data_IF_074209147238
#
_entry.id   IF_074209147238
#
_cell.length_a   1.000
_cell.length_b   1.000
_cell.length_c   1.000
_cell.angle_alpha   90.00
_cell.angle_beta   90.00
_cell.angle_gamma   90.00
#
_symmetry.space_group_name_H-M   'P 1'
#
loop_
_entity.id
_entity.type
_entity.pdbx_description
1 polymer ?
#
# COMPACT_ATOMS: atom_id res chain seq x y z
N UNK A 1 38.01 29.82 -23.98
CA UNK A 1 36.06 30.20 -23.61
C UNK A 1 35.93 29.55 -22.52
N UNK A 2 35.92 29.49 -20.80
CA UNK A 2 35.49 28.78 -20.42
C UNK A 2 33.77 29.07 -19.52
N UNK A 3 33.20 28.09 -20.05
CA UNK A 3 31.51 28.83 -19.16
C UNK A 3 31.22 27.45 -18.40
N UNK A 4 31.41 26.61 -17.11
CA UNK A 4 30.60 27.11 -15.87
C UNK A 4 28.86 26.71 -16.37
N UNK A 5 28.87 25.67 -15.37
CA UNK A 5 27.43 25.90 -15.30
C UNK A 5 27.32 25.34 -13.87
N UNK A 6 26.77 26.23 -13.18
CA UNK A 6 26.66 26.13 -11.56
C UNK A 6 26.06 25.13 -10.84
N UNK A 7 26.55 25.05 -9.83
CA UNK A 7 25.86 23.69 -8.94
C UNK A 7 24.75 24.58 -7.86
N UNK A 8 23.78 23.94 -7.70
CA UNK A 8 22.21 24.47 -6.77
C UNK A 8 22.43 23.18 -5.65
N UNK A 9 23.27 23.59 -4.38
CA UNK A 9 23.07 23.16 -3.46
C UNK A 9 22.00 22.95 -2.29
N UNK A 10 21.09 22.46 -2.18
CA UNK A 10 20.23 21.50 -1.61
C UNK A 10 20.42 21.84 -0.08
N UNK A 11 20.11 22.79 0.52
CA UNK A 11 19.95 22.68 1.84
C UNK A 11 18.60 22.32 3.02
N UNK A 12 19.45 20.76 3.59
CA UNK A 12 18.33 20.41 4.28
C UNK A 12 17.83 21.31 5.96
N UNK A 13 17.03 21.51 6.55
CA UNK A 13 16.63 22.40 7.76
C UNK A 13 17.11 21.29 8.31
N UNK A 14 17.51 21.37 9.77
CA UNK A 14 18.32 20.86 11.08
C UNK A 14 17.49 21.41 11.80
N UNK A 15 16.26 20.40 12.93
CA UNK A 15 15.01 20.80 13.63
C UNK A 15 16.05 20.99 15.10
N UNK A 16 16.20 22.48 15.95
CA UNK A 16 16.78 22.04 17.30
C UNK A 16 15.78 22.13 18.03
N UNK A 17 16.34 21.33 19.34
CA UNK A 17 14.97 21.18 20.27
C UNK A 17 15.73 22.11 21.16
N UNK A 18 14.42 22.94 22.04
CA UNK A 18 14.80 24.14 23.07
C UNK A 18 13.97 23.50 24.18
N UNK A 19 14.49 23.05 24.80
CA UNK A 19 13.70 22.67 26.37
C UNK A 19 13.30 24.35 27.42
N UNK A 20 12.67 24.13 28.03
CA UNK A 20 11.88 24.86 28.74
C UNK A 20 11.72 23.90 30.24
N UNK A 21 13.15 24.28 30.72
CA UNK A 21 12.52 24.57 32.61
C UNK A 21 12.53 25.34 33.01
N UNK A 22 11.09 25.14 33.96
CA UNK A 22 10.19 26.12 34.90
C UNK A 22 10.37 25.56 35.97
N UNK A 23 10.96 25.94 37.16
CA UNK A 23 10.94 25.38 38.31
C UNK A 23 9.92 25.79 39.37
N UNK A 24 9.27 24.77 39.81
CA UNK A 24 8.51 25.30 40.94
C UNK A 24 8.73 24.59 42.38
N UNK A 25 9.03 25.27 43.31
CA UNK A 25 9.85 24.81 44.53
C UNK A 25 8.77 24.91 45.72
N UNK A 26 9.12 23.64 46.59
CA UNK A 26 7.94 23.72 47.83
C UNK A 26 8.70 22.55 48.62
N UNK A 27 9.46 22.96 49.68
CA UNK A 27 10.05 22.29 50.69
C UNK A 27 8.83 21.76 51.64
N UNK A 28 8.56 20.26 51.90
CA UNK A 28 8.72 20.38 53.68
C UNK A 28 9.41 19.08 53.95
N UNK A 29 10.18 19.43 55.24
CA UNK A 29 11.29 18.50 55.75
C UNK A 29 10.76 17.88 57.34
N UNK A 30 10.57 16.90 57.33
CA UNK A 30 10.29 16.10 58.78
C UNK A 30 11.01 14.84 59.14
N UNK A 31 12.02 15.29 60.19
CA UNK A 31 12.51 14.44 61.29
C UNK A 31 12.84 13.08 60.77
N UNK A 32 14.01 12.87 61.16
CA UNK A 32 15.19 11.71 62.01
C UNK A 32 14.40 10.73 63.11
N UNK A 33 14.37 9.70 63.28
CA UNK A 33 14.24 8.99 64.31
C UNK A 33 15.82 7.93 64.07
N UNK A 34 16.79 8.05 65.27
CA UNK A 34 18.17 7.18 65.41
C UNK A 34 17.73 6.10 66.78
N UNK A 35 18.38 5.06 66.19
CA UNK A 35 18.19 4.04 67.43
C UNK A 35 20.03 3.14 67.15
N UNK A 36 20.90 3.82 68.53
CA UNK A 36 22.23 3.35 68.35
C UNK A 36 22.56 2.06 68.90
N UNK A 37 23.83 1.24 68.20
CA UNK A 37 24.71 0.35 69.30
C UNK A 37 24.23 -1.21 69.47
N UNK A 38 25.48 -2.23 68.89
CA UNK A 38 26.21 -2.18 69.20
C UNK A 38 27.52 -2.83 68.14
N UNK A 39 28.55 -2.56 68.26
CA UNK A 39 29.79 -3.69 67.68
C UNK A 39 29.90 -5.17 67.59
N UNK A 40 30.70 -5.08 66.93
CA UNK A 40 31.78 -6.31 67.08
C UNK A 40 32.31 -6.73 65.33
N UNK A 41 33.39 -5.87 65.45
CA UNK A 41 34.43 -6.13 64.23
C UNK A 41 34.85 -7.52 63.95
N UNK A 42 34.54 -7.94 63.02
CA UNK A 42 35.29 -9.21 62.65
C UNK A 42 35.92 -8.93 61.24
N UNK A 43 37.35 -9.19 61.04
CA UNK A 43 38.10 -8.97 59.97
C UNK A 43 38.11 -10.04 59.28
N UNK A 44 38.03 -9.82 58.19
CA UNK A 44 37.63 -10.93 57.26
C UNK A 44 37.01 -9.60 55.79
N UNK A 45 38.54 -9.25 54.96
CA UNK A 45 37.86 -8.62 53.94
C UNK A 45 36.91 -9.61 52.72
N UNK A 46 36.41 -9.56 52.31
CA UNK A 46 35.05 -10.32 51.28
C UNK A 46 36.46 -9.80 49.77
N UNK A 47 37.04 -10.58 49.05
CA UNK A 47 37.37 -10.26 47.81
C UNK A 47 36.52 -9.85 46.98
N UNK A 48 35.94 -8.43 46.72
CA UNK A 48 35.88 -7.85 45.66
C UNK A 48 35.55 -8.74 44.17
N UNK A 49 34.85 -10.02 44.12
CA UNK A 49 35.00 -9.96 42.44
C UNK A 49 34.50 -8.43 42.22
N UNK A 50 35.33 -7.52 41.25
CA UNK A 50 34.41 -7.43 40.20
C UNK A 50 34.12 -7.81 39.01
N UNK A 51 32.58 -7.76 39.26
CA UNK A 51 32.19 -7.99 38.06
C UNK A 51 31.77 -7.43 37.14
N UNK A 52 32.78 -7.84 35.97
CA UNK A 52 32.72 -6.50 34.89
C UNK A 52 31.00 -6.63 34.39
N UNK A 53 31.08 -5.26 33.56
CA UNK A 53 29.86 -5.14 33.38
C UNK A 53 29.29 -5.72 32.57
N UNK A 54 28.59 -6.81 32.35
CA UNK A 54 27.94 -7.41 31.63
C UNK A 54 27.05 -6.21 30.86
N UNK A 55 27.03 -6.06 29.64
CA UNK A 55 26.32 -5.21 28.65
C UNK A 55 25.52 -6.03 28.31
N UNK A 56 24.12 -6.51 29.49
CA UNK A 56 23.22 -7.32 28.52
C UNK A 56 22.71 -6.59 27.85
N UNK A 57 23.02 -6.90 26.72
CA UNK A 57 21.61 -6.06 26.21
C UNK A 57 20.14 -6.83 26.15
N UNK A 58 19.49 -6.19 26.30
CA UNK A 58 18.27 -6.67 26.63
C UNK A 58 17.69 -7.41 25.26
N UNK A 59 17.01 -8.43 25.69
CA UNK A 59 16.62 -9.72 24.25
C UNK A 59 15.38 -10.10 25.05
N UNK A 60 14.62 -10.30 23.75
CA UNK A 60 13.17 -10.74 23.68
C UNK A 60 13.19 -12.08 23.25
N UNK A 61 12.99 -12.96 23.77
CA UNK A 61 12.88 -14.40 23.15
C UNK A 61 11.72 -14.88 21.81
N UNK A 62 12.26 -15.67 20.86
CA UNK A 62 11.55 -15.58 19.84
C UNK A 62 11.33 -17.02 19.69
N UNK A 63 9.62 -17.34 18.97
CA UNK A 63 9.30 -18.85 18.96
C UNK A 63 9.64 -19.17 17.51
N UNK A 64 9.96 -20.15 17.13
CA UNK A 64 9.96 -20.58 15.29
C UNK A 64 9.95 -22.13 15.86
N UNK A 65 10.15 -22.75 14.16
CA UNK A 65 9.84 -24.14 14.19
C UNK A 65 11.24 -24.80 15.07
N UNK A 66 12.27 -24.42 14.88
CA UNK A 66 13.22 -25.10 15.47
C UNK A 66 13.78 -24.70 16.71
N UNK A 67 12.92 -24.07 17.92
CA UNK A 67 12.96 -23.90 19.00
C UNK A 67 12.54 -22.40 19.83
N UNK A 68 13.79 -21.78 20.27
CA UNK A 68 13.64 -20.38 20.78
C UNK A 68 14.63 -20.29 20.01
N UNK A 69 14.32 -19.00 19.86
CA UNK A 69 15.90 -17.41 19.88
C UNK A 69 16.05 -16.74 20.90
N UNK A 70 16.91 -16.11 21.36
CA UNK A 70 17.06 -15.26 22.34
C UNK A 70 17.88 -13.94 21.08
N UNK A 71 16.59 -12.82 21.02
CA UNK A 71 17.08 -11.63 19.56
C UNK A 71 17.39 -10.40 20.53
N UNK A 72 18.40 -10.01 20.30
CA UNK A 72 19.24 -8.60 20.58
C UNK A 72 17.94 -7.47 20.30
N UNK A 73 17.29 -6.73 21.45
CA UNK A 73 16.77 -5.11 21.17
C UNK A 73 17.51 -4.44 20.44
N UNK A 74 16.94 -4.23 19.69
CA UNK A 74 17.44 -3.39 18.39
C UNK A 74 18.62 -4.06 17.63
N UNK A 75 18.78 -5.10 16.74
CA UNK A 75 19.97 -4.89 15.98
C UNK A 75 20.40 -4.69 15.45
N UNK A 76 21.75 -4.34 15.12
CA UNK A 76 22.50 -3.35 14.45
C UNK A 76 22.88 -4.09 12.87
N UNK A 77 23.19 -5.26 12.94
CA UNK A 77 23.72 -5.99 11.82
C UNK A 77 23.05 -6.96 11.64
N UNK A 78 22.17 -7.21 11.19
CA UNK A 78 21.08 -7.72 10.53
C UNK A 78 21.40 -8.71 9.27
N UNK A 79 21.35 -9.86 9.19
CA UNK A 79 21.64 -10.78 7.42
C UNK A 79 20.11 -11.10 7.32
N UNK A 80 19.76 -11.13 6.50
CA UNK A 80 18.57 -11.70 5.85
C UNK A 80 18.42 -13.00 4.51
N UNK A 81 17.62 -14.27 5.22
CA UNK A 81 17.96 -15.14 4.60
C UNK A 81 16.69 -15.58 3.45
N UNK A 82 15.41 -14.99 4.17
CA UNK A 82 14.32 -15.47 3.76
C UNK A 82 13.70 -14.36 2.79
N UNK A 83 12.87 -14.92 1.70
CA UNK A 83 12.89 -14.47 0.41
C UNK A 83 12.03 -13.22 0.34
N UNK A 84 12.56 -12.13 0.48
CA UNK A 84 11.97 -10.75 0.05
C UNK A 84 11.87 -10.27 1.16
N UNK A 85 12.65 -10.76 2.47
CA UNK A 85 12.19 -10.29 3.74
C UNK A 85 12.73 -8.88 4.09
N UNK A 86 14.18 -8.43 3.00
CA UNK A 86 14.52 -7.47 3.19
C UNK A 86 13.64 -6.19 2.98
N UNK A 87 12.32 -6.89 2.38
CA UNK A 87 11.63 -5.08 2.17
C UNK A 87 10.83 -4.87 3.38
N UNK A 88 10.33 -5.87 4.00
CA UNK A 88 9.48 -5.51 5.74
C UNK A 88 10.59 -5.04 6.23
N UNK A 89 12.01 -5.19 6.19
CA UNK A 89 13.03 -5.00 7.30
C UNK A 89 13.07 -3.65 7.19
N UNK A 90 13.41 -3.01 5.69
CA UNK A 90 13.91 -1.78 5.50
C UNK A 90 12.74 -0.98 5.67
N UNK A 91 10.98 -1.32 5.76
CA UNK A 91 10.31 -0.76 5.89
C UNK A 91 9.61 -0.13 7.20
N UNK A 92 10.75 -1.51 8.15
CA UNK A 92 10.79 -1.05 9.85
C UNK A 92 12.04 -0.15 10.19
N UNK A 93 12.51 0.24 9.15
CA UNK A 93 13.83 0.87 9.06
C UNK A 93 15.49 0.63 9.86
N UNK A 94 15.15 -0.91 9.37
CA UNK A 94 16.88 -1.28 9.93
C UNK A 94 16.74 -2.03 8.26
N UNK A 95 18.28 -1.14 7.78
CA UNK A 95 19.03 -1.52 6.76
C UNK A 95 19.86 -2.91 6.76
N UNK A 96 19.69 -4.08 6.25
CA UNK A 96 20.19 -5.65 6.18
C UNK A 96 21.69 -4.99 5.99
N UNK A 97 22.99 -5.81 6.51
CA UNK A 97 24.09 -6.04 6.12
C UNK A 97 24.49 -7.07 4.79
N UNK A 98 23.47 -7.65 4.69
CA UNK A 98 23.70 -8.82 3.59
C UNK A 98 22.37 -9.58 3.94
N UNK A 99 22.01 -9.93 2.45
CA UNK A 99 20.82 -10.82 2.17
C UNK A 99 21.03 -11.90 1.00
N UNK A 100 20.32 -12.66 1.69
CA UNK A 100 20.72 -13.96 0.29
C UNK A 100 19.29 -13.47 -1.14
N UNK A 101 20.01 -13.21 -2.11
CA UNK A 101 19.20 -12.38 -3.19
C UNK A 101 18.76 -13.39 -3.74
N UNK A 102 17.00 -13.22 -4.65
CA UNK A 102 16.64 -14.41 -4.38
C UNK A 102 16.81 -14.92 -5.79
N UNK A 103 16.90 -16.00 -6.60
CA UNK A 103 17.16 -16.51 -8.20
C UNK A 103 16.70 -15.77 -9.15
N UNK A 104 15.49 -15.29 -8.56
CA UNK A 104 14.48 -14.42 -9.50
C UNK A 104 14.63 -13.05 -9.54
N UNK A 105 15.57 -12.46 -9.07
CA UNK A 105 16.55 -11.47 -9.18
C UNK A 105 17.45 -11.20 -10.42
N UNK A 106 16.43 -11.34 -11.92
CA UNK A 106 17.30 -10.60 -12.98
C UNK A 106 17.23 -8.98 -13.18
N UNK A 107 16.64 -8.26 -12.18
CA UNK A 107 17.03 -6.92 -12.70
C UNK A 107 18.12 -6.31 -11.69
N UNK A 108 18.53 -7.30 -11.06
CA UNK A 108 19.82 -6.38 -10.15
C UNK A 108 19.75 -6.82 -8.36
N UNK A 109 20.50 -6.59 -7.65
CA UNK A 109 20.28 -6.71 -6.34
C UNK A 109 21.09 -5.19 -5.46
N UNK A 110 20.79 -4.35 -4.34
CA UNK A 110 19.05 -5.34 -3.98
C UNK A 110 17.82 -4.76 -5.42
N UNK A 111 17.16 -5.04 -4.72
CA UNK A 111 15.76 -5.11 -6.19
C UNK A 111 15.57 -3.43 -6.13
N UNK A 112 15.31 -2.49 -6.99
CA UNK A 112 15.49 -1.46 -7.70
C UNK A 112 14.38 -0.45 -6.40
N UNK A 113 13.48 -0.76 -6.16
CA UNK A 113 12.20 -0.28 -4.84
C UNK A 113 13.48 -0.05 -3.15
N UNK A 114 14.32 -1.21 -3.51
CA UNK A 114 14.83 -1.05 -2.16
C UNK A 114 15.96 -0.25 -2.33
N UNK A 115 16.45 -0.08 -3.51
CA UNK A 115 17.64 1.02 -4.04
C UNK A 115 17.22 1.73 -4.15
N UNK A 116 16.25 2.47 -4.03
CA UNK A 116 15.26 4.00 -4.01
C UNK A 116 15.29 4.11 -2.96
N UNK A 117 15.42 3.70 -1.76
CA UNK A 117 15.24 3.91 -0.13
C UNK A 117 16.63 3.33 0.33
N UNK A 118 17.30 2.76 0.31
CA UNK A 118 19.17 2.24 0.90
C UNK A 118 19.42 3.10 0.19
N UNK A 119 19.33 3.27 -1.12
CA UNK A 119 20.56 4.65 -1.81
C UNK A 119 22.38 3.71 -2.16
N UNK A 120 23.13 4.42 -1.77
CA UNK A 120 24.62 3.50 -2.18
C UNK A 120 24.70 2.73 -1.12
N UNK A 121 24.12 2.28 0.33
CA UNK A 121 24.20 1.54 1.52
C UNK A 121 24.99 0.09 0.99
N UNK A 122 26.09 -0.54 1.58
CA UNK A 122 26.67 -1.69 0.96
C UNK A 122 25.57 -2.64 1.75
N UNK A 123 25.12 -3.51 0.53
CA UNK A 123 24.31 -4.46 0.69
C UNK A 123 25.13 -6.06 1.07
N UNK A 124 25.83 -6.54 1.07
CA UNK A 124 26.33 -8.52 0.76
C UNK A 124 25.16 -8.97 0.37
N UNK A 125 25.61 -9.41 -0.91
CA UNK A 125 24.91 -10.65 -1.52
C UNK A 125 25.44 -11.94 -0.88
N UNK A 126 24.40 -13.08 -0.15
CA UNK A 126 25.00 -14.34 0.31
C UNK A 126 24.80 -15.56 -0.29
N UNK A 127 24.30 -15.14 -1.77
CA UNK A 127 24.47 -15.66 -2.20
C UNK A 127 25.49 -16.25 -3.47
N UNK A 128 26.26 -18.37 -2.76
CA UNK A 128 27.28 -18.28 -3.35
C UNK A 128 27.15 -19.42 -4.46
N UNK A 129 28.09 -20.33 -4.91
CA UNK A 129 28.39 -20.89 -6.10
C UNK A 129 26.88 -21.90 -6.15
N UNK A 130 26.30 -22.38 -6.71
CA UNK A 130 24.83 -23.23 -7.10
C UNK A 130 23.92 -22.28 -6.37
N UNK A 131 23.79 -20.81 -6.45
CA UNK A 131 22.80 -19.86 -5.50
C UNK A 131 22.41 -20.55 -3.67
N UNK A 132 23.77 -21.67 -3.25
CA UNK A 132 23.94 -21.81 -2.04
C UNK A 132 24.13 -20.76 -1.09
N UNK A 133 23.69 -20.99 0.32
CA UNK A 133 23.96 -20.56 0.86
C UNK A 133 25.55 -19.99 1.47
N UNK A 134 26.30 -18.57 1.49
CA UNK A 134 27.25 -18.72 1.77
C UNK A 134 27.78 -18.38 2.78
N UNK A 135 27.77 -19.52 3.63
CA UNK A 135 28.04 -19.37 5.11
C UNK A 135 29.46 -18.97 5.83
N UNK A 136 30.60 -18.76 4.75
CA UNK A 136 31.62 -18.06 4.95
C UNK A 136 31.69 -16.74 4.75
N UNK A 137 31.21 -16.00 3.97
CA UNK A 137 30.48 -14.43 3.56
C UNK A 137 29.61 -14.20 5.01
N UNK A 138 28.87 -15.40 4.81
CA UNK A 138 27.97 -14.43 6.78
C UNK A 138 28.60 -14.72 7.90
N UNK A 139 29.77 -15.33 7.84
CA UNK A 139 30.33 -15.29 9.46
C UNK A 139 31.24 -14.27 9.20
N UNK A 140 32.03 -13.83 7.99
CA UNK A 140 32.93 -12.67 8.02
C UNK A 140 32.19 -11.66 7.98
N UNK A 141 30.83 -10.91 8.21
CA UNK A 141 29.83 -10.28 8.25
C UNK A 141 29.41 -9.93 9.40
N UNK A 142 29.98 -11.14 10.35
CA UNK A 142 29.71 -10.98 11.94
C UNK A 142 28.23 -9.95 11.99
N UNK A 143 27.66 -10.95 12.03
CA UNK A 143 25.76 -10.38 11.97
C UNK A 143 25.29 -10.74 13.70
N UNK A 144 24.57 -9.73 14.08
CA UNK A 144 24.22 -10.33 15.53
C UNK A 144 22.80 -10.58 15.48
N UNK A 145 22.17 -10.82 14.53
CA UNK A 145 20.53 -11.24 13.49
C UNK A 145 20.63 -12.19 12.68
N UNK A 146 20.25 -13.20 12.51
CA UNK A 146 20.04 -13.56 10.94
C UNK A 146 18.08 -13.99 11.35
N UNK A 147 17.87 -13.27 9.89
CA UNK A 147 16.01 -13.38 9.60
C UNK A 147 16.08 -14.48 8.18
N UNK A 148 14.68 -15.23 8.37
CA UNK A 148 14.97 -16.84 7.56
C UNK A 148 13.75 -16.82 8.15
N UNK A 149 12.54 -16.06 8.61
CA UNK A 149 11.33 -16.50 8.40
C UNK A 149 10.41 -16.66 7.31
N UNK A 150 11.16 -16.20 6.18
CA UNK A 150 10.61 -16.99 5.00
C UNK A 150 11.31 -17.35 4.11
N UNK A 151 12.34 -18.46 4.85
CA UNK A 151 13.19 -19.19 4.30
C UNK A 151 13.01 -21.03 4.93
N UNK A 152 13.02 -22.03 4.35
CA UNK A 152 13.08 -23.30 3.84
C UNK A 152 14.49 -23.84 4.94
N UNK A 153 15.12 -23.31 5.66
CA UNK A 153 15.97 -23.99 6.31
C UNK A 153 15.54 -25.37 6.71
N UNK A 154 16.81 -26.41 6.54
CA UNK A 154 16.50 -27.62 7.13
C UNK A 154 17.33 -27.18 9.01
N UNK A 155 16.74 -28.43 9.44
CA UNK A 155 17.52 -28.40 11.11
C UNK A 155 18.58 -28.38 10.61
N UNK A 156 19.34 -28.62 9.90
CA UNK A 156 20.98 -28.57 9.73
C UNK A 156 21.49 -27.54 9.49
N UNK A 157 20.82 -27.05 8.51
CA UNK A 157 21.02 -25.41 7.83
C UNK A 157 20.85 -24.47 8.73
N UNK A 158 19.99 -24.47 9.96
CA UNK A 158 19.51 -23.70 10.94
C UNK A 158 20.56 -23.76 12.09
N UNK A 159 21.06 -24.85 12.78
CA UNK A 159 21.89 -25.22 13.59
C UNK A 159 22.98 -24.17 12.89
N UNK A 160 24.12 -24.72 11.49
CA UNK A 160 25.04 -23.98 10.69
C UNK A 160 24.79 -22.51 10.82
N UNK A 161 23.56 -22.03 10.35
CA UNK A 161 23.40 -20.14 11.14
C UNK A 161 23.30 -19.97 12.17
N UNK A 162 22.74 -20.49 12.98
CA UNK A 162 22.76 -20.57 14.18
C UNK A 162 24.28 -20.61 15.09
N UNK A 163 25.26 -21.20 14.68
CA UNK A 163 26.58 -21.22 14.96
C UNK A 163 27.12 -19.50 14.72
N UNK A 164 26.22 -19.20 13.84
CA UNK A 164 26.97 -18.00 13.47
C UNK A 164 26.46 -16.38 14.00
N UNK A 165 25.11 -16.62 14.27
CA UNK A 165 24.65 -15.54 14.94
C UNK A 165 22.88 -15.80 15.21
N UNK A 166 21.94 -15.36 16.33
CA UNK A 166 20.67 -15.68 16.55
C UNK A 166 20.35 -15.77 15.38
N UNK A 167 19.27 -16.66 15.17
CA UNK A 167 18.72 -16.97 14.06
C UNK A 167 17.39 -17.20 14.02
N UNK A 168 16.49 -16.28 13.47
CA UNK A 168 14.62 -16.55 13.65
C UNK A 168 14.43 -17.26 11.82
N UNK A 169 14.33 -18.61 12.37
CA UNK A 169 13.29 -19.27 11.88
C UNK A 169 12.14 -19.56 11.72
N UNK A 170 11.67 -19.69 10.20
CA UNK A 170 9.91 -19.88 10.02
C UNK A 170 9.08 -19.70 11.42
N UNK A 171 8.35 -18.76 12.45
CA UNK A 171 7.64 -18.95 13.71
C UNK A 171 6.85 -20.07 13.56
N UNK A 172 6.41 -20.50 14.67
CA UNK A 172 6.06 -21.90 14.95
C UNK A 172 4.45 -21.66 14.39
N UNK A 173 3.25 -20.55 14.49
CA UNK A 173 2.19 -20.43 13.81
C UNK A 173 1.63 -20.11 12.92
N UNK A 174 3.20 -19.73 11.77
CA UNK A 174 2.61 -19.83 9.93
C UNK A 174 2.77 -21.34 9.22
N UNK A 175 1.49 -21.97 9.60
CA UNK A 175 0.93 -23.25 8.89
C UNK A 175 0.62 -22.57 7.72
N UNK A 176 0.62 -22.23 6.55
CA UNK A 176 0.15 -22.08 5.23
C UNK A 176 -1.44 -20.97 4.91
N UNK A 177 -1.06 -20.27 4.10
CA UNK A 177 -0.59 -19.96 2.69
C UNK A 177 1.02 -18.54 3.04
N UNK A 178 1.32 -18.04 1.70
CA UNK A 178 2.27 -17.06 2.14
C UNK A 178 1.85 -16.04 2.34
N UNK A 179 2.34 -15.44 3.55
CA UNK A 179 1.72 -14.77 4.46
C UNK A 179 1.53 -13.08 3.38
N UNK A 180 0.79 -12.34 4.05
CA UNK A 180 0.43 -11.21 3.01
C UNK A 180 1.61 -10.33 3.58
N UNK A 181 2.14 -9.15 2.78
CA UNK A 181 2.95 -8.38 3.04
C UNK A 181 2.96 -7.69 3.96
N UNK A 182 1.19 -7.10 4.77
CA UNK A 182 1.02 -6.43 6.12
C UNK A 182 1.27 -7.77 7.02
N UNK A 183 1.00 -8.98 7.13
CA UNK A 183 0.89 -9.61 8.16
C UNK A 183 2.83 -10.10 8.31
N UNK A 184 3.57 -9.83 7.40
CA UNK A 184 4.78 -10.43 7.20
C UNK A 184 5.51 -8.90 7.92
N UNK A 185 5.04 -7.71 7.56
CA UNK A 185 5.62 -6.63 8.78
C UNK A 185 5.42 -6.47 9.87
N UNK A 186 4.14 -7.33 10.24
CA UNK A 186 3.57 -7.20 11.55
C UNK A 186 4.16 -8.46 12.14
N UNK A 187 4.38 -9.52 11.34
CA UNK A 187 5.73 -10.22 12.07
C UNK A 187 6.55 -10.33 12.72
N UNK A 188 7.28 -9.55 11.81
CA UNK A 188 8.73 -8.89 11.53
C UNK A 188 8.56 -7.63 12.99
N UNK A 189 7.79 -6.70 13.03
CA UNK A 189 7.35 -5.90 13.96
C UNK A 189 7.55 -6.32 15.18
N UNK A 190 6.63 -7.33 15.70
CA UNK A 190 6.63 -8.46 16.78
C UNK A 190 7.95 -9.05 17.18
N UNK A 191 8.00 -9.71 16.58
CA UNK A 191 9.92 -10.34 16.79
C UNK A 191 10.58 -9.25 17.08
N UNK A 192 10.94 -8.32 16.34
CA UNK A 192 12.01 -7.12 16.43
C UNK A 192 11.69 -6.26 17.93
N UNK A 193 10.17 -6.46 18.42
CA UNK A 193 9.87 -5.09 19.05
C UNK A 193 9.62 -3.82 18.98
N UNK A 194 9.26 -3.60 17.31
CA UNK A 194 9.15 -2.74 16.02
C UNK A 194 7.74 -2.31 16.52
N UNK A 195 6.74 -2.92 17.05
CA UNK A 195 5.05 -2.53 16.40
C UNK A 195 4.42 -2.16 16.54
N UNK A 196 4.98 -0.59 16.69
CA UNK A 196 4.68 0.83 16.36
C UNK A 196 5.46 1.65 14.78
N UNK A 197 6.39 1.19 14.32
CA UNK A 197 7.35 0.58 13.41
C UNK A 197 6.47 0.03 12.22
N UNK A 198 5.95 -0.65 12.33
CA UNK A 198 5.19 -1.75 11.81
C UNK A 198 3.70 -1.26 11.36
N UNK A 199 3.04 -1.16 12.79
CA UNK A 199 1.75 -0.34 12.77
C UNK A 199 1.81 1.03 11.62
N UNK A 200 2.74 2.12 11.63
CA UNK A 200 2.95 2.98 11.15
C UNK A 200 3.19 2.93 9.39
N UNK A 201 4.30 1.45 8.98
CA UNK A 201 4.97 1.77 7.94
C UNK A 201 3.47 1.19 7.05
N UNK A 202 2.50 0.11 7.78
CA UNK A 202 1.08 -0.65 7.07
C UNK A 202 -0.08 0.44 6.77
N UNK A 203 0.19 1.51 7.74
CA UNK A 203 -0.92 2.68 8.20
C UNK A 203 -0.40 3.40 6.49
N UNK A 204 0.70 3.65 6.32
CA UNK A 204 1.47 4.31 5.28
C UNK A 204 1.05 3.78 3.82
N UNK A 205 1.41 2.12 4.06
CA UNK A 205 1.19 1.38 2.39
C UNK A 205 -0.27 1.78 2.29
N UNK A 206 -1.52 1.22 3.36
CA UNK A 206 -2.73 1.00 3.32
C UNK A 206 -3.54 2.78 2.24
N UNK A 207 -2.77 3.97 2.38
CA UNK A 207 -2.93 4.57 2.80
C UNK A 207 -2.53 5.56 1.04
N UNK A 208 -1.45 4.66 0.90
CA UNK A 208 -0.73 4.41 -0.95
C UNK A 208 -1.91 4.00 -1.54
N UNK A 209 -2.24 2.69 -1.20
CA UNK A 209 -2.99 2.06 -2.42
C UNK A 209 -4.84 2.97 -2.08
N UNK A 210 -4.79 3.50 -1.54
CA UNK A 210 -5.84 4.11 -1.05
C UNK A 210 -6.18 5.64 -2.61
N UNK A 211 -5.13 6.10 -2.36
CA UNK A 211 -4.84 7.24 -2.89
C UNK A 211 -4.57 7.22 -4.28
N UNK A 212 -4.23 5.60 -4.65
CA UNK A 212 -3.58 5.36 -6.10
C UNK A 212 -5.25 4.57 -6.64
N UNK A 213 -6.28 4.06 -6.12
CA UNK A 213 -7.43 3.76 -6.46
C UNK A 213 -8.24 5.09 -6.76
N UNK A 214 -8.21 5.85 -5.80
CA UNK A 214 -9.09 7.29 -5.44
C UNK A 214 -9.24 7.24 -7.07
N UNK A 215 -7.96 7.86 -8.15
CA UNK A 215 -8.24 8.58 -9.53
C UNK A 215 -9.24 7.31 -10.36
N UNK A 216 -9.49 6.08 -9.95
CA UNK A 216 -9.96 5.08 -10.64
C UNK A 216 -11.05 4.67 -10.30
N UNK A 217 -12.46 5.10 -10.29
CA UNK A 217 -13.65 4.49 -9.53
C UNK A 217 -13.82 2.71 -10.30
N UNK A 218 -13.45 2.67 -11.98
CA UNK A 218 -13.81 1.93 -12.22
C UNK A 218 -12.67 0.54 -11.99
N UNK A 219 -12.19 0.27 -11.17
CA UNK A 219 -11.67 -0.73 -10.54
C UNK A 219 -12.69 -1.42 -9.65
N UNK A 220 -13.17 -0.67 -8.93
CA UNK A 220 -14.45 -1.49 -7.77
C UNK A 220 -15.34 -1.90 -8.50
N UNK A 221 -15.34 -3.21 -8.04
CA UNK A 221 -16.29 -4.17 -8.48
C UNK A 221 -15.85 -5.24 -9.51
N UNK A 222 -15.03 -4.68 -10.63
CA UNK A 222 -14.54 -5.29 -11.94
C UNK A 222 -14.19 -6.47 -11.75
N UNK A 223 -14.63 -7.38 -12.76
CA UNK A 223 -13.82 -8.51 -12.29
C UNK A 223 -12.48 -8.68 -12.96
N UNK A 224 -11.33 -9.65 -12.28
CA UNK A 224 -10.09 -9.86 -13.06
C UNK A 224 -10.16 -11.44 -13.13
N UNK A 225 -8.48 -12.09 -14.16
CA UNK A 225 -8.32 -13.07 -13.94
C UNK A 225 -6.66 -12.96 -14.17
N UNK A 226 -6.02 -13.63 -13.80
CA UNK A 226 -4.35 -13.55 -13.57
C UNK A 226 -3.73 -14.47 -13.85
N UNK A 227 -3.42 -14.64 -15.39
CA UNK A 227 -2.62 -15.86 -15.88
C UNK A 227 -0.79 -15.31 -16.09
N UNK A 228 -0.48 -16.44 -16.14
CA UNK A 228 0.94 -17.04 -16.79
C UNK A 228 1.29 -17.81 -18.31
N UNK A 229 2.11 -17.24 -18.94
CA UNK A 229 2.41 -18.25 -20.12
C UNK A 229 3.95 -18.76 -19.93
N UNK A 230 4.54 -19.69 -20.10
CA UNK A 230 5.75 -20.46 -20.06
C UNK A 230 6.72 -19.90 -21.25
N UNK A 231 8.04 -20.52 -21.39
CA UNK A 231 8.62 -20.03 -23.10
C UNK A 231 7.71 -21.41 -23.83
N UNK A 232 6.97 -22.53 -23.78
CA UNK A 232 6.32 -23.11 -24.55
C UNK A 232 4.69 -23.06 -24.77
N UNK A 233 4.24 -21.64 -24.33
CA UNK A 233 3.06 -21.37 -24.56
C UNK A 233 1.96 -21.83 -23.86
N UNK A 234 2.41 -22.89 -22.37
CA UNK A 234 1.84 -23.84 -21.88
C UNK A 234 1.01 -22.35 -20.35
N UNK A 235 -0.28 -22.28 -20.73
CA UNK A 235 -0.83 -20.95 -19.82
C UNK A 235 -1.27 -21.39 -18.09
N UNK A 236 -1.06 -21.21 -17.54
CA UNK A 236 -1.48 -20.94 -16.46
C UNK A 236 -2.56 -20.07 -15.10
N UNK A 237 -3.44 -20.45 -14.84
CA UNK A 237 -4.33 -19.27 -14.26
C UNK A 237 -4.13 -19.51 -12.83
N UNK A 238 -3.71 -18.10 -11.50
CA UNK A 238 -3.61 -18.03 -10.58
C UNK A 238 -4.90 -18.13 -9.77
N UNK A 239 -4.46 -18.38 -8.36
CA UNK A 239 -5.63 -18.58 -7.63
C UNK A 239 -5.93 -17.44 -7.15
N UNK A 240 -7.21 -17.58 -6.45
CA UNK A 240 -7.78 -16.27 -5.71
C UNK A 240 -7.23 -15.81 -4.00
N UNK A 241 -6.50 -16.87 -3.86
CA UNK A 241 -5.42 -17.23 -2.62
C UNK A 241 -3.40 -16.36 -2.50
N UNK A 242 -3.42 -16.41 -3.96
CA UNK A 242 -2.06 -15.99 -4.48
C UNK A 242 -1.85 -14.58 -4.22
N UNK A 243 -0.95 -14.47 -3.72
CA UNK A 243 -0.23 -12.98 -3.13
C UNK A 243 -0.68 -11.76 -4.51
N UNK A 244 -0.70 -12.02 -5.26
CA UNK A 244 -0.28 -11.02 -6.49
C UNK A 244 -2.34 -10.58 -6.79
N UNK A 245 -3.13 -11.76 -6.33
CA UNK A 245 -4.43 -11.77 -6.51
C UNK A 245 -5.25 -11.05 -5.28
N UNK A 246 -4.61 -11.55 -4.17
CA UNK A 246 -5.08 -10.30 -2.90
C UNK A 246 -4.99 -9.82 -2.97
N UNK A 247 -3.94 -8.78 -3.69
CA UNK A 247 -3.10 -7.47 -3.93
C UNK A 247 -4.29 -6.50 -5.09
N UNK A 248 -4.62 -7.45 -5.98
CA UNK A 248 -5.64 -6.96 -6.84
C UNK A 248 -7.08 -6.87 -6.49
N UNK A 249 -7.50 -7.82 -5.28
CA UNK A 249 -8.38 -7.55 -4.41
C UNK A 249 -8.43 -5.93 -3.31
N UNK A 250 -6.98 -6.16 -2.96
CA UNK A 250 -6.94 -4.71 -2.17
C UNK A 250 -7.25 -3.68 -3.19
N UNK A 251 -7.26 -3.49 -4.13
CA UNK A 251 -7.24 -2.79 -5.39
C UNK A 251 -9.28 -2.22 -5.59
N UNK A 252 -9.86 -3.09 -5.12
CA UNK A 252 -10.94 -3.05 -5.43
C UNK A 252 -11.74 -4.13 -6.34
N UNK A 253 -11.17 -5.02 -7.14
CA UNK A 253 -11.26 -5.79 -8.12
C UNK A 253 -11.88 -7.17 -7.58
N UNK A 254 -12.67 -7.82 -8.45
CA UNK A 254 -13.71 -8.99 -7.81
C UNK A 254 -12.64 -10.28 -8.62
N UNK A 255 -12.72 -11.42 -7.88
CA UNK A 255 -11.93 -12.67 -8.22
C UNK A 255 -13.14 -13.57 -8.19
N UNK A 256 -12.99 -13.53 -9.65
CA UNK A 256 -14.65 -14.72 -9.98
C UNK A 256 -14.76 -15.74 -8.97
N UNK A 257 -16.20 -16.19 -8.63
CA UNK A 257 -16.20 -17.58 -7.60
C UNK A 257 -16.31 -18.59 -8.22
N UNK A 258 -16.90 -18.74 -9.53
CA UNK A 258 -16.34 -20.01 -10.46
C UNK A 258 -15.66 -20.16 -10.64
N UNK A 259 -14.63 -19.02 -11.11
CA UNK A 259 -12.55 -19.32 -11.57
C UNK A 259 -12.48 -19.78 -10.16
N UNK A 260 -12.40 -19.21 -9.11
CA UNK A 260 -11.93 -19.68 -7.73
C UNK A 260 -12.04 -21.38 -7.67
N UNK A 261 -13.70 -21.65 -7.78
CA UNK A 261 -13.85 -23.20 -7.49
C UNK A 261 -13.71 -23.54 -8.54
N UNK A 262 -13.23 -23.74 -10.00
CA UNK A 262 -12.71 -24.34 -10.64
C UNK A 262 -10.78 -24.68 -10.74
N UNK A 263 -10.32 -23.42 -10.52
CA UNK A 263 -9.06 -23.62 -9.77
C UNK A 263 -8.45 -24.45 -8.34
N UNK A 264 -9.23 -24.39 -7.72
CA UNK A 264 -9.16 -24.93 -6.36
C UNK A 264 -8.18 -24.67 -5.70
N UNK A 265 -7.47 -25.78 -4.87
CA UNK A 265 -6.61 -25.57 -3.98
C UNK A 265 -5.23 -25.68 -4.55
N UNK A 266 -5.11 -25.20 -5.99
CA UNK A 266 -3.61 -24.90 -6.61
C UNK A 266 -3.09 -23.46 -6.28
N UNK A 267 -2.20 -22.86 -6.21
CA UNK A 267 -1.76 -21.66 -6.64
C UNK A 267 -1.80 -20.92 -7.94
N UNK A 268 -1.40 -22.59 -8.99
CA UNK A 268 -1.28 -22.11 -10.47
C UNK A 268 -2.36 -23.09 -10.61
N UNK A 269 -3.31 -23.17 -11.47
CA UNK A 269 -3.99 -24.74 -12.23
C UNK A 269 -3.56 -24.38 -13.74
N UNK A 270 -3.17 -25.53 -14.55
CA UNK A 270 -3.02 -25.01 -16.12
C UNK A 270 -4.17 -24.64 -16.99
N UNK A 271 -4.86 -23.58 -17.94
CA UNK A 271 -5.68 -23.20 -18.39
C UNK A 271 -6.11 -24.35 -19.05
N UNK A 272 -7.64 -25.19 -18.73
CA UNK A 272 -8.26 -25.79 -19.37
C UNK A 272 -9.14 -25.59 -20.36
N UNK A 273 -10.00 -25.99 -21.32
CA UNK A 273 -11.38 -25.71 -22.04
C UNK A 273 -12.65 -25.08 -20.91
N UNK A 274 -12.60 -25.56 -19.83
CA UNK A 274 -13.41 -25.75 -18.70
C UNK A 274 -13.01 -23.99 -18.43
N UNK A 275 -12.09 -23.87 -17.52
CA UNK A 275 -11.78 -22.52 -17.07
C UNK A 275 -11.67 -21.39 -18.09
N UNK A 276 -11.09 -21.62 -19.38
CA UNK A 276 -10.72 -20.82 -20.30
C UNK A 276 -12.42 -19.80 -20.50
N UNK A 277 -13.57 -20.93 -20.49
CA UNK A 277 -15.07 -20.29 -20.55
C UNK A 277 -15.29 -19.73 -19.68
N UNK A 278 -14.80 -19.56 -18.18
CA UNK A 278 -14.73 -18.08 -17.41
C UNK A 278 -13.36 -17.55 -17.17
N UNK A 279 -13.21 -16.90 -18.44
CA UNK A 279 -12.42 -16.09 -18.43
C UNK A 279 -12.84 -14.61 -19.28
N UNK A 280 -14.12 -14.59 -19.33
CA UNK A 280 -14.85 -13.32 -19.38
C UNK A 280 -14.93 -12.52 -18.05
N UNK A 281 -13.71 -11.93 -17.63
CA UNK A 281 -13.50 -10.34 -17.16
C UNK A 281 -13.40 -9.71 -17.52
N UNK A 282 -13.58 -8.68 -16.67
CA UNK A 282 -13.23 -6.58 -17.15
C UNK A 282 -11.69 -6.46 -17.30
N UNK A 283 -10.64 -7.55 -16.57
CA UNK A 283 -9.59 -7.42 -16.65
C UNK A 283 -8.71 -8.94 -16.62
N UNK A 284 -8.11 -9.28 -18.01
CA UNK A 284 -7.80 -10.37 -17.76
C UNK A 284 -5.88 -9.79 -17.41
N UNK A 285 -5.35 -10.05 -16.63
CA UNK A 285 -3.73 -9.55 -16.86
C UNK A 285 -3.10 -11.36 -17.32
N UNK A 286 -1.83 -11.13 -17.93
CA UNK A 286 -1.56 -12.01 -18.82
C UNK A 286 0.50 -11.85 -18.71
N UNK A 287 0.91 -12.93 -17.96
CA UNK A 287 2.65 -12.71 -17.58
C UNK A 287 2.97 -13.48 -18.69
N UNK A 288 3.76 -12.65 -19.17
CA UNK A 288 4.25 -13.59 -20.60
C UNK A 288 5.59 -12.94 -21.16
N UNK A 289 7.15 -13.64 -22.24
CA UNK A 289 7.53 -12.95 -22.72
C UNK A 289 6.86 -12.40 -24.03
N UNK A 290 7.44 -11.27 -24.36
CA UNK A 290 7.16 -10.19 -25.44
C UNK A 290 7.08 -10.82 -26.66
N UNK A 291 7.83 -12.16 -27.13
CA UNK A 291 7.90 -12.85 -28.14
C UNK A 291 6.67 -13.68 -28.16
N UNK A 292 5.91 -13.82 -26.85
CA UNK A 292 4.74 -15.40 -26.97
C UNK A 292 3.62 -14.16 -27.45
N UNK A 293 3.22 -12.84 -27.00
CA UNK A 293 2.02 -12.28 -26.92
C UNK A 293 1.57 -12.85 -28.26
N UNK A 294 1.56 -12.65 -29.85
CA UNK A 294 1.19 -12.78 -30.77
C UNK A 294 0.56 -14.50 -30.87
N UNK A 295 1.33 -15.63 -30.43
CA UNK A 295 1.27 -16.90 -30.12
C UNK A 295 -0.01 -16.84 -28.97
N UNK A 296 0.06 -16.38 -27.69
CA UNK A 296 -1.51 -16.30 -27.17
C UNK A 296 -2.68 -15.69 -27.56
N UNK A 297 -2.47 -14.84 -28.35
CA UNK A 297 -3.70 -14.35 -29.08
C UNK A 297 -4.17 -15.05 -30.41
N UNK A 298 -3.32 -16.51 -30.65
CA UNK A 298 -3.84 -17.37 -32.11
C UNK A 298 -4.17 -18.55 -31.22
N UNK A 299 -3.96 -18.77 -29.70
CA UNK A 299 -4.32 -19.65 -28.92
C UNK A 299 -5.81 -20.03 -29.54
N UNK A 300 -6.10 -21.06 -29.43
CA UNK A 300 -7.43 -22.13 -29.40
C UNK A 300 -8.57 -21.24 -28.10
N UNK A 301 -7.81 -21.55 -26.87
CA UNK A 301 -8.16 -21.52 -25.84
C UNK A 301 -8.18 -20.05 -25.01
N UNK A 302 -7.55 -19.04 -25.22
CA UNK A 302 -7.15 -17.72 -24.67
C UNK A 302 -7.43 -16.45 -25.70
N UNK A 303 -7.18 -16.74 -26.72
CA UNK A 303 -7.38 -15.63 -28.02
C UNK A 303 -9.00 -16.25 -28.50
N UNK A 304 -10.08 -17.06 -28.27
CA UNK A 304 -11.38 -17.18 -28.22
C UNK A 304 -12.16 -16.69 -27.08
N UNK A 305 -11.15 -15.86 -25.88
CA UNK A 305 -12.12 -15.50 -25.00
C UNK A 305 -12.73 -14.54 -24.87
N UNK A 306 -13.80 -14.12 -24.69
CA UNK A 306 -14.23 -12.35 -24.71
C UNK A 306 -13.66 -11.60 -24.55
N UNK A 307 -12.82 -11.18 -22.94
CA UNK A 307 -12.32 -10.41 -22.82
C UNK A 307 -10.53 -10.18 -23.82
N UNK A 308 -10.34 -11.24 -24.24
CA UNK A 308 -9.40 -10.66 -25.23
C UNK A 308 -9.51 -10.65 -26.59
N UNK A 309 -10.95 -10.90 -26.81
CA UNK A 309 -11.35 -9.90 -28.02
C UNK A 309 -11.96 -8.32 -27.64
N UNK A 310 -12.64 -8.48 -26.82
CA UNK A 310 -12.31 -6.46 -26.24
C UNK A 310 -11.02 -6.14 -26.00
N UNK A 311 -10.02 -6.54 -25.89
CA UNK A 311 -8.36 -5.95 -25.12
C UNK A 311 -8.62 -5.28 -24.19
N UNK A 312 -8.66 -6.55 -22.93
CA UNK A 312 -9.30 -5.53 -21.66
C UNK A 312 -7.73 -6.63 -21.21
N UNK A 313 -6.39 -6.20 -22.00
CA UNK A 313 -5.59 -6.52 -21.31
C UNK A 313 -4.13 -6.20 -21.01
N UNK A 314 -4.19 -6.52 -19.49
CA UNK A 314 -2.76 -6.15 -19.17
C UNK A 314 -1.66 -7.06 -19.30
N UNK A 315 -1.08 -6.91 -20.30
CA UNK A 315 0.75 -7.40 -20.50
C UNK A 315 1.55 -7.14 -19.31
N UNK A 316 2.14 -8.08 -18.82
CA UNK A 316 3.20 -8.02 -17.99
C UNK A 316 4.37 -8.94 -18.21
N UNK A 317 5.24 -7.90 -18.94
CA UNK A 317 6.23 -8.74 -19.41
C UNK A 317 7.39 -9.36 -18.74
N UNK A 318 7.68 -10.16 -18.65
CA UNK A 318 8.81 -11.01 -18.37
C UNK A 318 10.40 -10.49 -18.01
N UNK A 319 10.94 -10.45 -17.32
CA UNK A 319 12.00 -9.56 -16.95
C UNK A 319 11.76 -8.06 -16.80
N UNK A 320 10.71 -7.57 -16.55
CA UNK A 320 10.98 -6.16 -15.93
C UNK A 320 10.33 -5.91 -14.54
N UNK A 321 10.42 -4.87 -14.06
CA UNK A 321 10.35 -4.35 -12.60
C UNK A 321 8.84 -4.48 -12.38
N UNK A 322 8.48 -4.66 -13.20
CA UNK A 322 6.49 -4.59 -12.92
C UNK A 322 6.31 -5.89 -12.37
N UNK A 323 6.99 -7.09 -13.33
CA UNK A 323 6.23 -8.63 -13.48
C UNK A 323 7.46 -8.50 -11.87
N UNK A 324 8.65 -8.11 -11.68
CA UNK A 324 9.15 -8.57 -10.54
C UNK A 324 8.49 -8.30 -9.37
N UNK A 325 7.46 -6.64 -9.04
CA UNK A 325 7.11 -6.46 -8.32
C UNK A 325 5.85 -7.07 -7.85
N UNK A 326 5.20 -7.57 -8.87
CA UNK A 326 3.99 -8.56 -9.07
C UNK A 326 3.86 -9.60 -8.54
N UNK A 327 5.16 -10.56 -9.05
CA UNK A 327 5.18 -12.09 -7.87
C UNK A 327 5.84 -11.63 -6.69
N UNK A 328 6.14 -10.69 -6.05
CA UNK A 328 6.55 -10.64 -4.71
C UNK A 328 5.70 -9.94 -3.56
N UNK A 329 4.88 -9.03 -3.87
CA UNK A 329 3.85 -8.23 -3.33
C UNK A 329 4.04 -7.70 -1.93
N UNK A 330 5.91 -7.50 -1.99
CA UNK A 330 6.37 -6.75 -0.77
C UNK A 330 5.70 -5.25 -0.21
N UNK A 331 5.73 -5.00 0.92
CA UNK A 331 5.43 -3.33 1.18
C UNK A 331 6.16 -2.26 0.71
N UNK A 332 7.52 -2.79 0.26
CA UNK A 332 8.24 -1.78 -1.07
C UNK A 332 7.70 -1.72 -2.34
N UNK A 333 7.60 -3.55 -2.97
CA UNK A 333 7.13 -3.31 -4.06
C UNK A 333 5.75 -2.43 -4.84
N UNK A 334 4.95 -2.40 -3.24
CA UNK A 334 3.54 -1.87 -3.58
C UNK A 334 3.75 -0.12 -4.44
N UNK A 335 5.29 0.55 -4.26
CA UNK A 335 5.53 1.69 -4.65
C UNK A 335 5.59 1.57 -6.56
N UNK A 336 5.92 0.48 -6.61
CA UNK A 336 6.13 -0.17 -8.52
C UNK A 336 4.70 -0.63 -8.80
N UNK A 337 4.27 -1.30 -8.07
CA UNK A 337 2.31 -2.03 -8.39
C UNK A 337 1.39 -0.92 -8.23
N UNK A 338 1.58 0.59 -7.48
CA UNK A 338 0.24 1.49 -7.17
C UNK A 338 0.98 2.40 -8.30
N UNK A 339 2.10 2.62 -9.31
CA UNK A 339 2.26 3.45 -9.90
C UNK A 339 2.20 3.16 -11.51
N UNK A 340 2.71 1.93 -11.72
CA UNK A 340 2.61 0.90 -12.76
C UNK A 340 1.48 0.02 -13.27
N UNK A 341 0.87 -0.69 -12.30
CA UNK A 341 -0.05 -1.63 -12.43
C UNK A 341 -1.20 -0.70 -12.85
N UNK A 342 -1.87 0.23 -11.43
CA UNK A 342 -3.02 0.77 -11.00
C UNK A 342 -3.39 1.58 -12.63
N UNK A 343 -2.64 2.12 -13.06
CA UNK A 343 -3.00 3.00 -14.20
C UNK A 343 -3.37 2.27 -15.54
N UNK A 344 -2.24 0.81 -15.59
CA UNK A 344 -2.54 -0.14 -16.32
C UNK A 344 -3.87 -1.12 -16.70
N UNK A 345 -4.34 -1.18 -15.50
CA UNK A 345 -5.63 -1.54 -15.35
C UNK A 345 -6.52 -0.52 -15.65
N UNK A 346 -6.55 0.05 -14.66
CA UNK A 346 -7.68 1.41 -15.40
C UNK A 346 -7.70 2.17 -16.68
N UNK A 347 -6.53 1.77 -17.67
CA UNK A 347 -6.93 2.24 -19.33
C UNK A 347 -7.62 0.96 -19.56
N UNK A 348 -7.45 -0.36 -19.41
CA UNK A 348 -8.36 -1.70 -19.86
C UNK A 348 -9.67 -1.78 -19.07
N UNK A 349 -9.99 -1.16 -18.04
CA UNK A 349 -11.12 -1.06 -17.09
C UNK A 349 -12.02 0.85 -17.86
N UNK A 350 -11.99 0.48 -18.91
CA UNK A 350 -12.99 1.40 -19.08
C UNK A 350 -14.13 1.23 -18.49
N UNK A 351 -14.73 2.13 -16.94
CA UNK A 351 -16.06 2.10 -17.20
C UNK A 351 -17.31 1.59 -17.80
N UNK A 352 -17.57 0.83 -17.95
CA UNK A 352 -19.45 1.15 -18.99
C UNK A 352 -19.68 1.36 -17.74
N UNK A 353 -20.32 2.39 -16.99
CA UNK A 353 -21.31 3.43 -17.07
C UNK A 353 -21.99 3.56 -18.27
N UNK A 354 -23.37 2.51 -18.15
CA UNK A 354 -24.01 2.38 -19.14
C UNK A 354 -23.86 4.05 -19.25
N UNK A 355 -24.36 4.44 -20.65
CA UNK A 355 -24.71 6.04 -20.97
C UNK A 355 -25.61 6.65 -19.99
N UNK A 356 -25.58 7.60 -18.93
CA UNK A 356 -26.52 7.76 -18.21
C UNK A 356 -27.76 7.81 -18.51
N UNK A 357 -28.67 6.80 -17.73
CA UNK A 357 -30.29 6.85 -18.07
C UNK A 357 -31.16 8.31 -18.35
N UNK A 358 -31.79 8.60 -19.29
CA UNK A 358 -32.29 9.85 -19.20
C UNK A 358 -33.03 10.20 -18.70
N UNK A 359 -33.16 9.24 -17.04
CA UNK A 359 -33.21 9.92 -15.20
C UNK A 359 -31.88 10.42 -14.90
N UNK A 360 -30.99 9.83 -15.16
CA UNK A 360 -29.87 10.29 -14.41
C UNK A 360 -29.44 11.57 -14.83
N UNK A 361 -29.35 11.84 -16.64
CA UNK A 361 -28.93 12.90 -17.07
C UNK A 361 -29.68 14.08 -16.43
N UNK A 362 -31.22 14.13 -15.94
CA UNK A 362 -31.76 15.02 -15.87
C UNK A 362 -31.34 15.66 -14.21
N UNK A 363 -31.10 14.37 -13.66
CA UNK A 363 -30.64 14.65 -12.14
C UNK A 363 -29.34 15.05 -12.04
N UNK A 364 -28.43 14.66 -12.93
CA UNK A 364 -26.96 15.43 -13.64
C UNK A 364 -27.25 17.01 -13.60
N UNK A 365 -28.26 17.14 -14.83
CA UNK A 365 -28.15 18.68 -15.20
C UNK A 365 -29.24 19.18 -14.02
N UNK A 366 -29.84 19.29 -13.47
CA UNK A 366 -30.19 19.79 -12.10
C UNK A 366 -29.40 20.18 -11.26
N UNK A 367 -28.54 18.95 -10.70
CA UNK A 367 -26.92 19.36 -10.26
C UNK A 367 -26.56 20.15 -10.44
N UNK A 368 -25.60 20.02 -11.84
CA UNK A 368 -24.59 20.91 -12.63
C UNK A 368 -25.45 22.49 -12.57
N UNK A 369 -26.95 22.67 -13.21
CA UNK A 369 -27.30 24.00 -12.92
C UNK A 369 -27.45 25.15 -11.57
N UNK A 370 -27.89 24.21 -10.55
CA UNK A 370 -27.87 24.54 -9.04
C UNK A 370 -26.08 25.28 -8.60
N UNK A 371 -25.82 23.80 -8.87
CA UNK A 371 -24.17 24.52 -8.01
C UNK A 371 -23.04 25.48 -8.96
N UNK A 372 -23.47 25.22 -10.74
CA UNK A 372 -22.46 26.06 -11.14
C UNK A 372 -22.65 27.43 -10.97
N UNK A 373 -21.32 28.08 -10.59
CA UNK A 373 -21.45 29.54 -10.26
C UNK A 373 -21.98 30.42 -11.56
N UNK A 374 -21.60 29.90 -13.01
CA UNK A 374 -22.19 30.73 -13.78
C UNK A 374 -23.82 31.02 -14.55
N UNK A 375 -24.46 29.46 -13.92
CA UNK A 375 -25.65 29.78 -14.05
C UNK A 375 -26.66 30.68 -14.00
N UNK A 376 -27.50 30.98 -14.94
CA UNK A 376 -28.40 31.67 -14.40
C UNK A 376 -29.35 31.48 -13.38
N UNK A 377 -29.90 32.83 -12.75
CA UNK A 377 -30.92 32.59 -11.69
C UNK A 377 -32.22 31.75 -12.52
N UNK A 378 -32.87 32.46 -13.52
CA UNK A 378 -33.79 31.77 -14.07
C UNK A 378 -33.99 30.06 -14.55
N UNK A 379 -32.50 29.50 -14.82
CA UNK A 379 -32.06 28.29 -14.57
C UNK A 379 -31.88 27.33 -13.78
N UNK A 380 -31.45 27.99 -12.52
CA UNK A 380 -31.18 27.53 -11.42
C UNK A 380 -32.61 26.78 -10.60
N UNK A 381 -33.43 28.41 -10.40
CA UNK A 381 -34.54 28.41 -9.78
C UNK A 381 -35.56 27.24 -9.81
N UNK A 382 -36.20 26.39 -10.79
CA UNK A 382 -36.69 25.24 -10.81
C UNK A 382 -36.35 23.98 -10.16
N UNK A 383 -34.74 24.08 -10.11
CA UNK A 383 -33.78 23.16 -9.22
C UNK A 383 -33.62 23.11 -8.08
N UNK A 384 -34.29 24.28 -7.55
CA UNK A 384 -33.32 24.54 -6.00
C UNK A 384 -34.73 24.81 -5.10
N UNK A 385 -34.76 24.14 -3.81
CA UNK A 385 -36.16 24.02 -3.53
C UNK A 385 -35.51 25.25 -1.99
N UNK A 386 -37.03 25.94 -2.16
CA UNK A 386 -37.04 26.85 -1.57
C UNK A 386 -36.22 28.24 -1.95
N UNK A 387 -36.48 28.19 -3.55
CA UNK A 387 -35.00 29.22 -4.44
C UNK A 387 -35.41 30.54 -3.85
N UNK A 388 -36.42 30.96 -3.67
CA UNK A 388 -36.58 32.65 -3.10
C UNK A 388 -35.93 33.09 -2.68
N UNK A 389 -36.10 32.63 -1.22
CA UNK A 389 -34.92 32.70 -0.03
C UNK A 389 -33.56 32.54 -0.62
N UNK A 390 -33.10 31.81 -1.05
CA UNK A 390 -31.83 31.82 -1.53
C UNK A 390 -31.16 32.25 -2.47
N UNK A 391 -31.75 33.22 -2.93
CA UNK A 391 -31.38 33.99 -4.33
C UNK A 391 -30.56 35.10 -3.98
N UNK A 392 -30.55 35.62 -2.81
CA UNK A 392 -29.58 36.51 -2.23
C UNK A 392 -28.27 35.96 -1.73
N UNK A 393 -28.34 34.61 -1.40
CA UNK A 393 -27.31 33.69 -1.37
C UNK A 393 -26.58 33.60 -2.46
N UNK A 394 -27.00 32.65 -3.32
CA UNK A 394 -26.89 32.40 -4.80
C UNK A 394 -25.92 33.63 -5.37
N UNK A 395 -26.53 35.26 -4.94
CA UNK A 395 -25.61 35.92 -5.82
C UNK A 395 -24.33 36.24 -4.96
N UNK A 396 -24.44 35.96 -3.57
CA UNK A 396 -23.08 36.60 -3.27
C UNK A 396 -22.13 35.37 -3.66
N UNK A 397 -22.39 34.28 -3.52
CA UNK A 397 -21.71 32.71 -4.36
C UNK A 397 -21.18 33.38 -5.67
N UNK A 398 -21.75 34.01 -6.47
CA UNK A 398 -21.56 33.88 -7.91
C UNK A 398 -20.76 35.01 -8.54
N UNK A 399 -20.90 36.26 -7.24
CA UNK A 399 -19.27 37.18 -7.33
C UNK A 399 -18.68 36.61 -6.50
N UNK A 400 -18.37 36.20 -5.57
CA UNK A 400 -17.14 35.54 -4.98
C UNK A 400 -16.63 34.27 -5.64
N UNK A 401 -16.84 33.65 -6.92
CA UNK A 401 -16.43 32.74 -7.80
C UNK A 401 -16.24 34.12 -8.74
N UNK A 402 -16.62 34.93 -9.05
CA UNK A 402 -15.57 35.90 -10.24
C UNK A 402 -13.90 35.76 -10.19
N UNK A 403 -13.42 36.22 -8.68
CA UNK A 403 -12.19 35.98 -8.74
C UNK A 403 -11.31 34.47 -8.97
N UNK A 404 -12.63 33.89 -9.38
CA UNK A 404 -11.42 32.61 -9.72
C UNK A 404 -11.76 32.19 -11.53
N UNK A 405 -12.39 32.74 -11.86
CA UNK A 405 -13.06 32.89 -13.47
C UNK A 405 -13.98 31.68 -13.37
N UNK A 406 -14.64 31.97 -12.40
CA UNK A 406 -16.26 30.81 -12.06
C UNK A 406 -15.54 29.52 -12.00
N UNK A 407 -16.59 29.13 -11.16
CA UNK A 407 -16.63 27.51 -10.51
C UNK A 407 -17.41 26.63 -11.34
N UNK A 408 -17.05 25.71 -12.03
CA UNK A 408 -18.21 25.25 -12.47
C UNK A 408 -17.80 23.54 -11.63
N UNK A 409 -18.92 22.89 -11.83
CA UNK A 409 -18.81 21.44 -11.34
C UNK A 409 -19.80 20.45 -12.54
N UNK A 410 -18.70 19.75 -12.36
CA UNK A 410 -18.77 18.74 -13.43
C UNK A 410 -19.33 17.46 -13.54
N UNK A 411 -20.90 16.73 -13.79
CA UNK A 411 -21.10 15.61 -13.02
C UNK A 411 -20.59 14.12 -14.04
N UNK A 412 -20.01 13.01 -13.63
CA UNK A 412 -19.27 12.31 -14.27
C UNK A 412 -20.60 10.99 -14.58
N UNK A 413 -20.87 10.82 -13.27
CA UNK A 413 -21.79 9.71 -13.31
C UNK A 413 -23.25 10.54 -12.17
N UNK A 414 -24.45 9.03 -12.38
CA UNK A 414 -25.33 9.27 -11.14
C UNK A 414 -25.93 7.64 -11.09
N UNK A 415 -26.09 7.88 -9.27
CA UNK A 415 -27.03 6.49 -9.19
C UNK A 415 -27.70 6.68 -8.85
N UNK A 416 -29.40 6.47 -9.49
CA UNK A 416 -31.02 6.93 -8.83
C UNK A 416 -31.26 5.43 -7.74
N UNK A 417 -31.56 5.54 -6.30
CA UNK A 417 -31.97 5.00 -5.68
C UNK A 417 -33.55 5.98 -5.19
N UNK A 418 -34.98 5.46 -5.04
CA UNK A 418 -36.11 5.91 -5.47
C UNK A 418 -35.89 7.40 -5.66
N UNK A 419 -36.46 8.15 -5.26
CA UNK A 419 -36.88 9.96 -4.96
C UNK A 419 -34.90 10.25 -4.66
N UNK A 420 -33.95 9.85 -4.53
CA UNK A 420 -33.27 10.33 -4.31
C UNK A 420 -31.47 10.49 -5.41
N UNK A 421 -30.77 10.89 -6.00
CA UNK A 421 -29.76 10.23 -6.69
C UNK A 421 -28.79 10.84 -6.41
N UNK A 422 -27.35 10.02 -5.97
CA UNK A 422 -25.95 10.21 -5.94
C UNK A 422 -25.23 10.96 -7.25
N UNK A 423 -25.12 12.01 -7.22
CA UNK A 423 -23.98 12.73 -8.15
C UNK A 423 -22.75 12.67 -8.21
N UNK A 424 -22.07 11.74 -8.87
CA UNK A 424 -20.10 11.79 -8.66
C UNK A 424 -19.89 12.90 -9.40
N UNK A 425 -18.91 13.82 -9.13
CA UNK A 425 -19.00 14.98 -10.00
C UNK A 425 -16.89 15.38 -9.81
N UNK A 426 -16.69 16.38 -10.68
CA UNK A 426 -15.55 17.48 -10.43
C UNK A 426 -15.94 18.46 -10.35
N UNK A 427 -14.96 19.51 -9.73
CA UNK A 427 -14.61 20.95 -9.65
C UNK A 427 -13.70 21.27 -10.04
N UNK A 428 -14.38 22.69 -10.70
CA UNK A 428 -12.96 23.21 -11.84
C UNK A 428 -13.04 24.98 -11.67
N UNK A 429 -11.75 25.03 -11.12
CA UNK A 429 -11.52 26.41 -11.55
C UNK A 429 -11.28 26.67 -12.58
N UNK A 430 -11.70 27.60 -13.64
CA UNK A 430 -11.39 27.93 -15.09
C UNK A 430 -11.61 26.63 -15.60
N UNK A 431 -10.35 26.47 -16.96
CA UNK A 431 -10.11 24.69 -17.43
C UNK A 431 -9.90 23.80 -16.59
N UNK A 432 -9.25 23.74 -15.47
CA UNK A 432 -8.02 23.03 -14.50
C UNK A 432 -9.17 22.33 -13.44
N UNK A 433 -9.29 20.99 -13.19
CA UNK A 433 -9.95 20.80 -12.28
C UNK A 433 -8.90 20.74 -11.04
N UNK A 434 -9.74 21.27 -10.05
CA UNK A 434 -8.92 21.25 -8.87
C UNK A 434 -9.94 20.56 -7.78
N UNK A 435 -10.99 19.82 -7.89
CA UNK A 435 -11.06 18.71 -7.13
C UNK A 435 -12.10 17.73 -7.84
N UNK A 436 -11.72 16.26 -7.29
CA UNK A 436 -12.23 14.88 -8.37
C UNK A 436 -12.93 13.77 -7.15
N UNK A 437 -14.24 13.65 -8.15
CA UNK A 437 -15.31 12.23 -7.63
C UNK A 437 -15.80 12.62 -6.30
N UNK A 438 -15.75 13.68 -6.52
CA UNK A 438 -16.60 14.17 -5.26
C UNK A 438 -18.55 13.79 -5.30
N UNK A 439 -19.26 13.68 -4.14
CA UNK A 439 -20.51 13.34 -4.45
C UNK A 439 -21.21 14.02 -3.59
N UNK A 440 -22.65 14.18 -4.63
CA UNK A 440 -23.78 14.80 -3.60
C UNK A 440 -25.17 14.52 -3.67
N UNK A 441 -26.39 14.37 -3.04
CA UNK A 441 -27.25 13.93 -3.35
C UNK A 441 -28.50 15.01 -4.15
N UNK A 442 -28.66 14.78 -5.17
CA UNK A 442 -30.20 15.35 -5.41
C UNK A 442 -31.55 14.88 -5.30
N UNK A 443 -32.59 15.69 -5.33
CA UNK A 443 -33.67 14.60 -4.52
C UNK A 443 -34.68 15.17 -5.93
N UNK A 444 -35.31 14.28 -6.12
CA UNK A 444 -37.03 14.07 -6.85
C UNK A 444 -38.12 14.41 -5.74
N UNK A 445 -38.54 15.70 -6.19
CA UNK A 445 -39.25 16.75 -5.76
C UNK A 445 -40.35 17.27 -6.60
N UNK A 446 -41.45 16.98 -6.49
CA UNK A 446 -42.80 16.75 -7.34
C UNK A 446 -42.38 16.80 -8.92
N UNK A 447 -41.97 15.51 -8.71
CA UNK A 447 -41.66 15.15 -10.07
C UNK A 447 -40.23 15.64 -10.63
N UNK A 448 -39.45 16.91 -10.14
CA UNK A 448 -38.42 17.58 -10.57
C UNK A 448 -37.40 17.37 -9.75
N UNK A 449 -36.09 17.14 -10.35
CA UNK A 449 -34.94 16.86 -9.71
C UNK A 449 -34.49 18.25 -9.20
N UNK A 450 -34.01 18.71 -7.79
CA UNK A 450 -34.10 19.88 -6.93
C UNK A 450 -32.83 19.54 -5.93
N UNK A 451 -32.41 20.59 -5.54
CA UNK A 451 -31.14 20.17 -4.21
C UNK A 451 -31.98 20.90 -3.66
N UNK A 452 -32.06 20.16 -2.33
CA UNK A 452 -32.72 20.78 -0.87
C UNK A 452 -32.07 22.40 -0.59
N UNK A 453 -32.74 23.12 0.63
CA UNK A 453 -32.59 24.07 0.43
C UNK A 453 -31.15 23.91 1.52
N UNK A 454 -30.79 22.97 2.59
CA UNK A 454 -30.06 22.38 3.46
C UNK A 454 -28.63 22.19 2.58
N UNK A 455 -28.77 21.15 1.81
CA UNK A 455 -27.55 20.97 0.84
C UNK A 455 -27.39 22.15 0.17
N UNK A 456 -28.18 23.20 -0.22
CA UNK A 456 -27.12 24.19 -0.96
C UNK A 456 -26.58 25.45 -0.21
N UNK A 457 -26.89 25.29 0.98
CA UNK A 457 -26.38 25.58 2.54
C UNK A 457 -25.25 25.58 2.87
N UNK A 458 -25.20 24.07 3.22
CA UNK A 458 -23.75 23.28 3.39
C UNK A 458 -22.68 23.27 2.29
N UNK A 459 -23.45 23.64 0.93
CA UNK A 459 -22.31 24.16 0.13
C UNK A 459 -21.91 25.52 0.11
N UNK A 460 -22.66 26.29 0.21
CA UNK A 460 -21.82 27.46 0.42
C UNK A 460 -21.24 28.07 1.63
N UNK A 461 -21.79 27.52 2.86
CA UNK A 461 -20.87 26.94 4.30
C UNK A 461 -19.53 26.64 3.62
N UNK A 462 -19.54 25.63 2.80
CA UNK A 462 -18.17 25.11 2.32
C UNK A 462 -17.06 25.67 1.39
N UNK A 463 -17.58 27.03 0.56
CA UNK A 463 -17.34 27.87 0.33
C UNK A 463 -16.93 29.00 0.76
N UNK A 464 -17.13 29.11 2.19
CA UNK A 464 -17.50 30.04 2.95
C UNK A 464 -18.21 31.76 2.74
N UNK A 465 -19.57 31.09 2.02
CA UNK A 465 -20.52 31.68 1.71
C UNK A 465 -21.54 31.48 2.98
N UNK A 466 -21.55 32.96 3.34
CA UNK A 466 -23.03 32.73 4.24
C UNK A 466 -24.53 32.37 3.27
N UNK A 467 -24.96 31.76 4.13
CA UNK A 467 -26.62 31.13 3.52
C UNK A 467 -27.79 31.93 4.38
N UNK A 468 -28.08 32.85 4.36
CA UNK A 468 -29.02 33.47 4.99
C UNK A 468 -28.81 33.88 6.54
N UNK A 469 -29.71 34.04 7.22
CA UNK A 469 -29.54 34.52 8.79
C UNK A 469 -30.61 32.76 9.10
#
# INVERSE_FOLDING_TARGET
MLARTAASRVLLPLFLLAQLLACADSDDSIAEEQSEASTRVSDGAPEVEFAEPENLLESVTVSHQFGETSVPVKPERVAVLGEYEEDSLIALGIIPIAVMASRLDSNGFPSLWAHRIVGDHPIADLRGPDSELDYKRLAELEPDLVLATRSDLSRGEYEAVGAIAPTIARLSDTKQPELSWKDHVQLLGAALSLDAEADQAILVAQASIFDAIRPHPGLKGSSFAWLKANSKSEIEVASSSLASSRFLKQLGLVYPSDLDDGVGNAIWAPLTDQLAGMLDVDVLLIETDSSLQKVLAESSLLGASPSFKRQEIVWVHQGTVLQAALNRVTILSLDVLLKELVPKISDVVTVVLDPPSPEELLAMEAFRLVYGSETSWGEKEPHLENATQLRAANEAYRQGAVDNDGITLRPKAAEIANDSAKIIYDVYFGDSAAYTNLDRFVYLIDGVWKVTEKDFCDFLSAAQTPCGE
#
